data_IF_274983107498
#
_entry.id   IF_274983107498
#
_cell.length_a   1.000
_cell.length_b   1.000
_cell.length_c   1.000
_cell.angle_alpha   90.00
_cell.angle_beta   90.00
_cell.angle_gamma   90.00
#
_symmetry.space_group_name_H-M   'P 1'
#
loop_
_entity.id
_entity.type
_entity.pdbx_description
1 polymer ?
#
# COMPACT_ATOMS: atom_id res chain seq x y z
N UNK A 1 15.12 25.02 2.06
CA UNK A 1 15.21 24.38 0.61
C UNK A 1 17.24 24.38 0.19
N UNK A 2 17.87 25.19 0.83
CA UNK A 2 19.15 24.80 0.42
C UNK A 2 20.03 24.18 0.43
N UNK A 3 19.38 23.43 2.40
CA UNK A 3 20.26 21.99 2.76
C UNK A 3 19.52 21.11 1.74
N UNK A 4 18.39 20.61 1.22
CA UNK A 4 17.91 19.66 0.42
C UNK A 4 18.75 19.68 -1.24
N UNK A 5 18.52 21.15 -1.38
CA UNK A 5 19.58 21.35 -3.38
C UNK A 5 20.95 20.59 -2.68
N UNK A 6 21.47 21.03 -1.51
CA UNK A 6 23.02 20.86 -1.03
C UNK A 6 23.30 19.07 -1.23
N UNK A 7 22.15 18.13 -0.22
CA UNK A 7 22.17 16.70 -0.12
C UNK A 7 21.38 16.14 -0.72
N UNK A 8 20.83 16.72 -1.74
CA UNK A 8 20.37 16.23 -3.39
C UNK A 8 19.25 15.02 -2.98
N UNK A 9 18.04 15.00 -1.76
CA UNK A 9 17.25 14.46 -1.27
C UNK A 9 16.20 15.24 -0.64
N UNK A 10 14.97 14.65 -1.27
CA UNK A 10 13.77 15.02 -0.51
C UNK A 10 12.73 14.28 -0.94
N UNK A 11 12.07 14.16 0.45
CA UNK A 11 10.74 13.32 0.32
C UNK A 11 9.79 13.26 -0.56
N UNK A 12 9.27 11.65 -1.14
CA UNK A 12 8.32 11.77 -2.10
C UNK A 12 6.85 12.14 -1.15
N UNK A 13 6.11 13.09 -0.98
CA UNK A 13 4.99 13.46 -0.30
C UNK A 13 3.74 12.16 -0.67
N UNK A 14 3.60 11.24 0.59
CA UNK A 14 2.50 10.43 0.43
C UNK A 14 1.07 10.71 0.61
N UNK A 15 0.43 11.48 -0.36
CA UNK A 15 -0.67 12.34 -0.45
C UNK A 15 -2.10 11.29 -0.34
N UNK A 16 -1.77 10.23 -0.50
CA UNK A 16 -2.89 8.77 -0.77
C UNK A 16 -3.36 8.13 0.49
N UNK A 17 -4.94 8.22 0.02
CA UNK A 17 -5.67 7.84 1.37
C UNK A 17 -6.30 6.61 0.63
N UNK A 18 -5.48 5.25 0.61
CA UNK A 18 -6.00 3.78 0.19
C UNK A 18 -5.24 3.11 1.32
N UNK A 19 -6.20 2.07 1.45
CA UNK A 19 -6.24 0.15 2.20
C UNK A 19 -6.31 -0.70 0.94
N UNK A 20 -5.14 -1.52 1.36
CA UNK A 20 -5.67 -2.85 0.34
C UNK A 20 -5.78 -3.86 1.75
N UNK A 21 -6.51 -4.99 1.57
CA UNK A 21 -6.90 -5.78 2.52
C UNK A 21 -6.58 -7.09 1.52
N UNK A 22 -5.71 -7.95 1.98
CA UNK A 22 -5.87 -9.52 2.13
C UNK A 22 -5.69 -9.83 0.68
N UNK A 23 -5.56 -8.58 -0.14
CA UNK A 23 -5.06 -8.75 -2.15
C UNK A 23 -6.52 -8.92 -2.77
N UNK A 24 -7.75 -8.96 -1.94
CA UNK A 24 -9.11 -9.08 -2.49
C UNK A 24 -10.12 -8.21 -2.11
N UNK A 25 -10.09 -6.88 -1.30
CA UNK A 25 -10.55 -5.82 -1.26
C UNK A 25 -9.57 -4.64 -1.19
N UNK A 26 -9.97 -3.37 -1.40
CA UNK A 26 -9.01 -1.72 -1.85
C UNK A 26 -10.61 -0.95 -1.17
N UNK A 27 -9.98 -0.16 -0.44
CA UNK A 27 -10.48 1.33 -0.55
C UNK A 27 -9.92 2.38 -0.68
N UNK A 28 -10.19 3.47 -1.68
CA UNK A 28 -9.55 4.45 -2.27
C UNK A 28 -10.34 5.37 -1.77
N UNK A 29 -10.10 6.72 -1.83
CA UNK A 29 -10.62 7.55 -1.32
C UNK A 29 -10.00 9.14 -0.96
N UNK A 30 -10.64 10.04 0.05
CA UNK A 30 -10.27 11.07 0.17
C UNK A 30 -9.64 11.57 1.88
N UNK A 31 -10.50 10.58 2.47
CA UNK A 31 -10.41 10.25 4.48
C UNK A 31 -8.66 10.01 4.58
N UNK A 32 -8.40 10.53 5.67
CA UNK A 32 -7.18 10.51 6.07
C UNK A 32 -7.32 9.71 7.38
N UNK A 33 -6.15 9.09 7.58
CA UNK A 33 -6.72 8.46 9.12
C UNK A 33 -6.49 9.64 10.42
N UNK A 34 -7.21 10.08 10.24
CA UNK A 34 -7.47 10.93 11.48
C UNK A 34 -9.05 11.08 11.88
N UNK A 35 -8.83 11.77 12.87
CA UNK A 35 -10.58 12.20 13.60
C UNK A 35 -11.19 13.48 12.58
N UNK A 36 -10.68 14.48 11.76
CA UNK A 36 -11.08 15.37 10.77
C UNK A 36 -11.89 14.49 10.04
N UNK A 37 -11.16 13.32 8.87
CA UNK A 37 -12.09 12.76 8.12
C UNK A 37 -12.58 11.49 8.26
N UNK A 38 -12.63 10.94 9.71
CA UNK A 38 -13.17 9.90 9.96
C UNK A 38 -14.54 10.04 11.16
N UNK A 39 -14.57 11.36 11.50
CA UNK A 39 -15.73 12.23 12.37
C UNK A 39 -17.19 12.04 11.70
N UNK A 40 -17.07 12.14 10.49
CA UNK A 40 -18.18 12.59 9.34
C UNK A 40 -18.73 13.86 10.10
N UNK A 41 -18.83 14.29 11.10
CA UNK A 41 -19.14 16.05 11.31
C UNK A 41 -18.07 17.30 10.98
N UNK A 42 -16.75 17.00 10.76
CA UNK A 42 -16.03 18.10 10.42
C UNK A 42 -15.54 18.13 8.98
N UNK A 43 -15.03 17.36 8.23
CA UNK A 43 -14.93 17.36 6.80
C UNK A 43 -15.64 16.81 5.78
N UNK A 44 -16.42 16.70 5.14
CA UNK A 44 -16.55 15.75 3.72
C UNK A 44 -15.71 15.20 2.76
N UNK A 45 -16.13 14.03 3.36
CA UNK A 45 -14.79 13.17 2.47
C UNK A 45 -15.90 11.62 1.74
N UNK A 46 -15.43 11.35 0.60
CA UNK A 46 -15.71 10.29 -0.10
C UNK A 46 -14.94 9.21 -0.33
N UNK A 47 -15.35 7.89 -0.09
CA UNK A 47 -14.08 6.99 -0.81
C UNK A 47 -15.10 5.74 -1.15
N UNK A 48 -14.71 4.94 -1.96
CA UNK A 48 -14.82 3.71 -2.68
C UNK A 48 -14.45 2.31 -1.60
N UNK A 49 -14.89 1.32 -1.68
CA UNK A 49 -14.87 -0.15 -1.33
C UNK A 49 -15.24 -0.58 -2.43
N UNK A 50 -14.21 -2.24 -3.11
CA UNK A 50 -14.30 -2.69 -4.11
C UNK A 50 -13.17 -4.28 -3.98
N UNK A 51 -14.22 -5.03 -4.47
CA UNK A 51 -13.70 -6.33 -4.79
C UNK A 51 -14.06 -7.06 -5.45
N UNK A 52 -12.82 -8.03 -6.36
CA UNK A 52 -13.69 -9.00 -7.31
C UNK A 52 -14.03 -10.04 -6.91
N UNK A 53 -15.43 -10.25 -7.21
CA UNK A 53 -16.10 -11.38 -6.59
C UNK A 53 -15.22 -12.86 -6.88
N UNK A 54 -14.65 -12.79 -8.08
CA UNK A 54 -13.69 -14.17 -8.23
C UNK A 54 -12.33 -14.04 -8.00
N UNK A 55 -12.10 -13.31 -7.03
CA UNK A 55 -10.71 -13.48 -6.78
C UNK A 55 -11.15 -13.36 -5.25
N UNK A 56 -11.51 -13.90 -4.47
CA UNK A 56 -11.75 -13.66 -3.11
C UNK A 56 -11.10 -15.14 -2.25
N UNK A 57 -11.23 -15.22 -1.02
CA UNK A 57 -10.10 -16.04 -0.32
C UNK A 57 -11.18 -17.37 -0.12
N UNK A 58 -12.59 -16.49 0.31
CA UNK A 58 -14.10 -17.49 0.39
C UNK A 58 -13.92 -18.44 -1.10
N UNK A 59 -13.68 -18.01 -2.26
CA UNK A 59 -14.06 -18.79 -3.92
C UNK A 59 -12.61 -19.47 -4.16
N UNK A 60 -11.44 -19.12 -3.63
CA UNK A 60 -10.57 -19.59 -4.40
C UNK A 60 -9.78 -20.61 -3.18
N UNK A 61 -9.16 -21.71 -4.07
CA UNK A 61 -8.08 -22.79 -3.29
C UNK A 61 -7.01 -21.64 -3.01
N UNK A 62 -6.46 -21.08 -3.56
CA UNK A 62 -5.26 -20.14 -3.71
C UNK A 62 -5.41 -18.26 -3.57
N UNK A 63 -4.59 -18.04 -3.10
CA UNK A 63 -4.74 -16.30 -2.89
C UNK A 63 -5.38 -16.02 -3.98
N UNK A 64 -5.86 -14.69 -3.41
CA UNK A 64 -6.59 -13.72 -4.37
C UNK A 64 -5.36 -12.98 -5.59
N UNK A 65 -5.61 -13.56 -6.73
CA UNK A 65 -4.15 -13.12 -7.41
C UNK A 65 -5.34 -12.05 -8.58
N UNK A 66 -6.06 -11.07 -7.96
CA UNK A 66 -6.85 -10.46 -9.60
C UNK A 66 -6.10 -8.80 -9.07
N UNK A 67 -7.06 -8.08 -9.91
CA UNK A 67 -6.36 -6.88 -9.98
C UNK A 67 -6.03 -5.84 -8.93
N UNK A 68 -6.52 -6.58 -7.42
CA UNK A 68 -6.37 -5.88 -5.87
C UNK A 68 -5.12 -6.24 -5.93
N UNK A 69 -4.78 -7.44 -6.17
CA UNK A 69 -3.20 -8.42 -5.85
C UNK A 69 -2.31 -7.33 -6.98
N UNK A 70 -2.73 -7.37 -8.14
CA UNK A 70 -1.93 -6.58 -9.18
C UNK A 70 -1.51 -5.19 -9.13
N UNK A 71 -2.44 -4.63 -8.58
CA UNK A 71 -1.98 -2.68 -7.76
C UNK A 71 -1.26 -2.88 -6.84
N UNK A 72 -1.13 -3.81 -5.66
CA UNK A 72 -0.17 -3.69 -4.53
C UNK A 72 1.14 -4.33 -5.27
N UNK A 73 1.42 -5.01 -5.84
CA UNK A 73 2.49 -5.47 -6.47
C UNK A 73 3.20 -4.42 -7.51
N UNK A 74 2.11 -3.60 -8.54
CA UNK A 74 2.75 -2.76 -9.07
C UNK A 74 2.91 -1.05 -7.99
N UNK A 75 2.41 -1.04 -6.70
CA UNK A 75 2.69 -0.09 -5.86
C UNK A 75 4.28 -0.77 -5.33
N UNK A 76 4.26 -2.28 -4.65
CA UNK A 76 5.18 -2.12 -4.20
C UNK A 76 6.54 -2.57 -4.98
N UNK A 77 6.34 -2.61 -6.55
CA UNK A 77 7.53 -2.08 -7.39
C UNK A 77 8.10 -0.66 -7.61
N UNK A 78 7.43 -0.22 -7.15
CA UNK A 78 7.61 1.55 -7.09
C UNK A 78 7.62 1.64 -6.34
N UNK A 79 7.63 1.59 -5.28
CA UNK A 79 8.02 1.87 -4.07
C UNK A 79 9.49 1.76 -3.47
N UNK A 80 10.18 0.15 -3.96
CA UNK A 80 11.06 -0.75 -3.52
C UNK A 80 11.95 -0.84 -4.42
N UNK A 81 11.45 -0.39 -6.00
CA UNK A 81 12.55 -0.86 -7.21
C UNK A 81 12.40 -2.68 -7.53
N UNK A 82 11.93 -3.22 -7.26
CA UNK A 82 11.69 -4.53 -7.32
C UNK A 82 11.14 -5.33 -7.56
N UNK A 83 11.05 -6.86 -7.82
CA UNK A 83 9.73 -7.29 -8.11
C UNK A 83 10.60 -8.86 -7.08
N UNK A 84 9.99 -9.32 -6.04
CA UNK A 84 10.90 -10.28 -5.58
C UNK A 84 9.75 -11.60 -5.23
N UNK A 85 9.74 -13.12 -5.00
CA UNK A 85 9.36 -14.07 -4.99
C UNK A 85 8.56 -13.54 -3.54
N UNK A 86 9.59 -13.28 -2.54
CA UNK A 86 8.70 -13.20 -0.91
C UNK A 86 7.33 -12.43 -0.95
N UNK A 87 7.33 -11.07 -1.86
CA UNK A 87 6.06 -9.89 -2.08
C UNK A 87 4.88 -10.68 -2.64
N UNK A 88 4.73 -12.33 -2.67
CA UNK A 88 3.94 -12.99 -3.52
C UNK A 88 3.15 -13.31 -2.03
N UNK A 89 3.71 -13.04 -0.85
CA UNK A 89 3.02 -13.37 0.38
C UNK A 89 3.35 -12.65 1.25
N UNK A 90 3.06 -11.56 0.94
CA UNK A 90 2.82 -10.37 2.33
C UNK A 90 2.75 -10.81 3.82
N UNK A 91 2.16 -11.45 4.14
CA UNK A 91 1.58 -12.35 5.42
C UNK A 91 3.38 -12.79 6.10
N UNK A 92 3.61 -13.13 5.22
CA UNK A 92 5.13 -14.37 5.60
C UNK A 92 5.96 -13.10 6.53
N UNK A 93 6.92 -14.03 7.58
CA UNK A 93 7.48 -13.43 8.24
C UNK A 93 8.76 -13.20 7.56
N UNK A 94 8.88 -13.55 6.38
CA UNK A 94 10.01 -13.56 5.18
C UNK A 94 10.19 -11.88 4.37
N UNK A 95 8.54 -12.14 4.24
CA UNK A 95 8.45 -11.20 3.64
C UNK A 95 8.42 -9.70 4.08
N UNK A 96 8.02 -9.49 5.42
CA UNK A 96 7.98 -8.41 6.62
C UNK A 96 9.37 -8.10 6.97
N UNK A 97 10.41 -8.97 7.00
CA UNK A 97 11.61 -8.87 6.98
C UNK A 97 12.31 -8.25 6.10
N UNK A 98 12.23 -8.44 4.94
CA UNK A 98 12.82 -8.19 3.70
C UNK A 98 12.60 -7.18 3.85
N UNK A 99 11.30 -6.32 3.63
CA UNK A 99 10.81 -4.91 3.43
C UNK A 99 11.12 -4.18 4.68
N UNK A 100 11.48 -4.29 5.43
CA UNK A 100 12.39 -4.20 6.79
C UNK A 100 13.75 -3.66 6.56
N UNK A 101 14.18 -4.78 6.05
CA UNK A 101 15.61 -5.01 5.62
C UNK A 101 15.65 -3.63 4.72
N UNK A 102 15.16 -3.87 3.34
CA UNK A 102 15.07 -2.74 2.51
C UNK A 102 14.71 -1.18 3.02
N UNK A 103 13.67 -1.01 3.51
CA UNK A 103 13.41 0.14 3.92
C UNK A 103 14.60 1.13 5.36
N UNK A 104 15.47 -0.32 5.47
CA UNK A 104 16.41 0.21 6.88
C UNK A 104 17.90 0.72 5.54
N UNK A 105 17.70 0.07 4.82
CA UNK A 105 19.14 0.01 3.81
C UNK A 105 18.61 1.28 2.82
N UNK A 106 17.56 1.70 2.48
CA UNK A 106 17.13 2.57 2.04
C UNK A 106 17.15 4.26 2.76
N UNK A 107 17.10 4.01 3.98
CA UNK A 107 17.03 5.43 4.96
C UNK A 107 18.55 5.60 5.13
N UNK A 108 19.90 4.89 5.08
CA UNK A 108 21.12 4.75 5.17
C UNK A 108 21.64 5.65 4.41
#
# INVERSE_FOLDING_TARGET
QEQARKNRRFMVYVHSKGMIVDDEYVIIGSANINQRSMEGTRDTEIAMGAYQRQYTWANKISAPRGQVYGYRMSLWAEHIGAIEEDFNHPESIECMRRVRHLGEHNWD
#
